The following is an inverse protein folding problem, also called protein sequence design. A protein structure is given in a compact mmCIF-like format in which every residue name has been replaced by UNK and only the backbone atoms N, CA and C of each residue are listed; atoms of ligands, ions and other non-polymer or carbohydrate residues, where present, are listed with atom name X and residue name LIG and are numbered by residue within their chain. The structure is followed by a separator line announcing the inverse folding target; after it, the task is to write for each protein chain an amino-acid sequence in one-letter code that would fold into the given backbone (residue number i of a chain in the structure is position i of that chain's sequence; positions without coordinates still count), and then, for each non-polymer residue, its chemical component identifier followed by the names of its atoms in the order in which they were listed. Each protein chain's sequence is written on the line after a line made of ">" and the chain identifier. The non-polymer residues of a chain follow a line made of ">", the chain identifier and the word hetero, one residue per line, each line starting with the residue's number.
data_IF_638179591349
#
_entry.id   IF_638179591349
#
_cell.length_a   1.000
_cell.length_b   1.000
_cell.length_c   1.000
_cell.angle_alpha   90.00
_cell.angle_beta   90.00
_cell.angle_gamma   90.00
#
_symmetry.space_group_name_H-M   'P 1'
#
loop_
_entity.id
_entity.type
_entity.pdbx_description
1 polymer ?
#
# COMPACT_ATOMS: atom_id res chain seq x y z
N UNK A 1 -6.33 43.85 57.88
CA UNK A 1 -6.12 44.10 56.36
C UNK A 1 -6.33 42.32 56.10
N UNK A 2 -7.51 42.03 55.68
CA UNK A 2 -7.72 40.61 54.87
C UNK A 2 -7.20 40.36 53.44
N UNK A 3 -6.38 39.64 52.63
CA UNK A 3 -6.64 39.79 51.49
C UNK A 3 -7.24 38.67 50.93
N UNK A 4 -8.06 38.69 49.57
CA UNK A 4 -8.71 37.50 49.27
C UNK A 4 -7.93 36.60 48.76
N UNK A 5 -7.56 35.47 48.38
CA UNK A 5 -7.29 34.49 47.68
C UNK A 5 -8.47 34.18 46.54
N UNK A 6 -8.33 34.58 45.55
CA UNK A 6 -8.94 34.21 44.36
C UNK A 6 -8.53 32.83 43.81
N UNK A 7 -9.11 31.53 43.77
CA UNK A 7 -9.00 30.34 42.90
C UNK A 7 -9.43 30.56 42.02
N UNK A 8 -8.55 30.59 40.90
CA UNK A 8 -8.38 30.27 39.32
C UNK A 8 -9.11 29.27 39.11
N UNK A 9 -10.58 28.30 38.50
CA UNK A 9 -10.51 26.99 37.86
C UNK A 9 -10.24 26.51 36.71
N UNK A 10 -9.51 26.76 36.39
CA UNK A 10 -8.12 26.05 35.04
C UNK A 10 -10.11 24.85 34.33
N UNK A 11 -10.63 25.24 33.50
CA UNK A 11 -11.66 24.81 32.69
C UNK A 11 -10.72 24.20 31.72
N UNK A 12 -10.22 22.73 32.25
CA UNK A 12 -9.56 22.12 31.36
C UNK A 12 -10.81 21.88 29.79
N UNK A 13 -10.73 22.19 29.01
CA UNK A 13 -11.00 22.03 27.52
C UNK A 13 -11.11 20.07 26.97
N UNK A 14 -11.88 19.26 26.88
CA UNK A 14 -12.07 18.20 26.19
C UNK A 14 -10.90 17.82 25.43
N UNK A 15 -9.97 17.28 25.22
CA UNK A 15 -9.15 17.04 23.70
C UNK A 15 -10.04 16.23 23.05
N UNK A 16 -10.58 16.64 21.84
CA UNK A 16 -11.04 16.32 21.14
C UNK A 16 -10.36 15.15 20.51
N UNK A 17 -10.28 13.51 20.22
CA UNK A 17 -9.77 12.31 19.77
C UNK A 17 -10.09 12.58 18.35
N UNK A 18 -9.41 13.02 17.47
CA UNK A 18 -9.48 13.15 16.13
C UNK A 18 -10.34 11.87 15.86
N UNK A 19 -11.16 11.77 15.35
CA UNK A 19 -11.93 10.33 14.85
C UNK A 19 -10.58 9.70 13.55
N UNK A 20 -10.64 8.46 13.99
CA UNK A 20 -10.13 8.13 12.85
C UNK A 20 -10.68 8.24 11.38
N UNK A 21 -10.58 8.65 10.20
CA UNK A 21 -10.89 8.59 8.69
C UNK A 21 -11.43 6.92 8.61
N UNK A 22 -13.10 7.09 8.06
CA UNK A 22 -13.07 6.00 7.63
C UNK A 22 -12.30 4.89 6.94
N UNK A 23 -12.20 3.81 6.45
CA UNK A 23 -11.10 3.51 5.23
C UNK A 23 -11.76 3.80 4.03
N UNK A 24 -11.45 3.97 3.12
CA UNK A 24 -11.80 4.25 1.05
C UNK A 24 -11.74 2.72 0.51
N UNK A 25 -13.31 3.40 -0.34
CA UNK A 25 -13.66 2.12 -1.16
C UNK A 25 -12.93 2.25 -2.58
N UNK A 26 -11.54 2.89 -2.95
CA UNK A 26 -10.83 3.16 -3.79
C UNK A 26 -9.74 2.34 -3.06
N UNK A 27 -9.04 1.95 -4.58
CA UNK A 27 -7.63 1.52 -4.50
C UNK A 27 -6.86 2.16 -5.45
N UNK A 28 -6.25 2.33 -5.63
CA UNK A 28 -5.00 2.76 -6.33
C UNK A 28 -3.84 1.60 -7.04
N UNK A 29 -3.36 1.50 -8.18
CA UNK A 29 -2.72 1.10 -8.95
C UNK A 29 -1.40 1.30 -9.68
N UNK A 30 -0.63 1.72 -9.14
CA UNK A 30 0.95 2.17 -9.56
C UNK A 30 1.92 1.63 -9.88
N UNK A 31 2.24 1.94 -11.35
CA UNK A 31 3.36 1.03 -12.17
C UNK A 31 3.93 1.61 -12.96
N UNK A 32 5.53 2.00 -12.66
CA UNK A 32 6.34 2.36 -13.75
C UNK A 32 6.44 1.45 -14.59
N UNK A 33 6.31 2.62 -15.89
CA UNK A 33 6.19 2.10 -17.57
C UNK A 33 7.75 2.41 -17.87
N UNK A 34 8.34 3.16 -17.90
CA UNK A 34 9.40 3.91 -18.49
C UNK A 34 10.77 3.87 -18.53
N UNK A 35 11.01 2.49 -18.07
CA UNK A 35 11.78 1.58 -17.70
C UNK A 35 12.25 1.37 -19.82
N UNK A 36 12.16 1.42 -20.39
CA UNK A 36 12.46 1.51 -21.64
C UNK A 36 13.30 2.97 -22.10
N UNK A 37 13.25 3.99 -21.43
CA UNK A 37 13.43 5.07 -21.86
C UNK A 37 14.96 5.70 -20.85
N UNK A 38 15.07 4.96 -19.88
CA UNK A 38 15.99 5.20 -18.74
C UNK A 38 17.61 4.40 -18.87
N UNK A 39 18.28 4.78 -18.87
CA UNK A 39 19.40 3.49 -19.10
C UNK A 39 20.07 2.79 -17.80
N UNK A 40 19.58 3.03 -16.66
CA UNK A 40 19.39 2.06 -15.82
C UNK A 40 18.43 1.60 -15.65
N UNK A 41 17.33 1.11 -16.45
CA UNK A 41 16.40 0.13 -16.05
C UNK A 41 15.43 -0.45 -17.30
N UNK A 42 16.51 -1.77 -17.52
CA UNK A 42 16.08 -2.37 -18.82
C UNK A 42 14.57 -2.99 -18.57
N UNK A 43 13.71 -2.82 -18.32
CA UNK A 43 12.25 -3.05 -18.27
C UNK A 43 11.66 -2.78 -19.60
N UNK A 44 12.81 -3.30 -20.56
CA UNK A 44 12.24 -3.76 -22.33
C UNK A 44 10.79 -4.43 -22.47
N UNK A 45 10.34 -5.30 -20.94
CA UNK A 45 9.19 -6.09 -21.08
C UNK A 45 8.10 -5.65 -20.78
N UNK A 46 6.81 -5.69 -21.43
CA UNK A 46 5.37 -5.27 -21.13
C UNK A 46 5.00 -6.28 -19.79
N UNK A 47 5.90 -6.62 -18.96
CA UNK A 47 5.61 -7.15 -17.71
C UNK A 47 4.84 -6.01 -17.06
N UNK A 48 5.11 -4.61 -16.38
CA UNK A 48 4.99 -3.62 -15.75
C UNK A 48 3.45 -3.43 -16.11
N UNK A 49 2.96 -3.23 -17.34
CA UNK A 49 1.61 -3.29 -18.07
C UNK A 49 0.88 -4.42 -17.82
N UNK A 50 1.24 -5.82 -18.02
CA UNK A 50 -0.18 -6.87 -17.37
C UNK A 50 -0.11 -6.83 -16.21
N UNK A 51 1.53 -6.77 -15.16
CA UNK A 51 1.05 -6.85 -13.79
C UNK A 51 0.24 -5.76 -13.12
N UNK A 52 -0.13 -4.76 -14.07
CA UNK A 52 -1.09 -3.47 -13.83
C UNK A 52 -2.40 -3.37 -13.95
N UNK A 53 -2.58 -4.36 -14.86
CA UNK A 53 -3.87 -4.85 -15.62
C UNK A 53 -4.31 -6.12 -14.50
N UNK A 54 -3.37 -6.77 -14.54
CA UNK A 54 -4.12 -8.33 -13.62
C UNK A 54 -4.72 -7.76 -12.68
N UNK A 55 -3.77 -6.58 -11.44
CA UNK A 55 -3.94 -6.12 -10.28
C UNK A 55 -5.20 -5.49 -10.39
N UNK A 56 -5.59 -4.73 -11.21
CA UNK A 56 -6.58 -3.46 -11.60
C UNK A 56 -7.75 -4.35 -11.73
N UNK A 57 -7.55 -5.58 -12.79
CA UNK A 57 -8.79 -6.32 -13.21
C UNK A 57 -8.99 -7.31 -11.59
N UNK A 58 -8.26 -7.72 -10.69
CA UNK A 58 -9.03 -8.46 -9.69
C UNK A 58 -9.49 -7.58 -8.44
N UNK A 59 -8.81 -6.25 -8.15
CA UNK A 59 -9.10 -5.36 -7.37
C UNK A 59 -10.85 -4.65 -8.09
N UNK A 60 -10.83 -4.44 -9.40
CA UNK A 60 -12.66 -4.40 -9.79
C UNK A 60 -13.26 -5.54 -9.30
N UNK A 61 -12.73 -6.68 -9.82
CA UNK A 61 -13.87 -7.94 -9.15
C UNK A 61 -13.89 -8.41 -8.13
N UNK A 62 -13.05 -7.35 -6.93
CA UNK A 62 -13.42 -7.13 -4.96
C UNK A 62 -14.19 -6.56 -5.06
N UNK A 63 -14.99 -5.49 -6.11
CA UNK A 63 -15.22 -4.36 -5.58
C UNK A 63 -14.96 -3.31 -5.62
N UNK A 64 -13.49 -3.00 -6.00
CA UNK A 64 -13.05 -1.77 -5.43
C UNK A 64 -13.20 -0.66 -7.03
N UNK A 65 -13.05 0.66 -6.46
CA UNK A 65 -13.22 1.53 -7.32
C UNK A 65 -11.90 1.97 -7.98
N UNK A 66 -10.70 1.79 -8.95
CA UNK A 66 -9.51 1.78 -9.26
C UNK A 66 -9.01 2.72 -9.95
N UNK A 67 -8.29 3.85 -9.74
CA UNK A 67 -7.63 4.40 -10.20
C UNK A 67 -6.25 3.62 -10.70
N UNK A 68 -5.92 3.84 -11.82
CA UNK A 68 -4.36 3.28 -12.46
C UNK A 68 -3.69 4.64 -12.46
N UNK A 69 -2.07 4.76 -12.10
CA UNK A 69 -1.59 5.44 -12.72
C UNK A 69 -0.09 4.87 -12.87
N UNK A 70 -0.22 4.99 -14.85
CA UNK A 70 1.06 4.10 -14.71
C UNK A 70 2.25 5.59 -16.11
N UNK A 71 3.16 4.66 -15.83
CA UNK A 71 4.34 5.39 -16.76
C UNK A 71 4.55 6.70 -16.28
N UNK A 72 4.91 7.82 -17.09
CA UNK A 72 5.53 9.03 -16.69
C UNK A 72 4.80 10.16 -16.24
N UNK A 73 3.08 9.35 -15.31
CA UNK A 73 1.91 10.08 -14.72
C UNK A 73 2.84 9.85 -13.27
N UNK A 74 3.43 8.12 -13.29
CA UNK A 74 3.85 8.11 -11.54
C UNK A 74 4.51 8.40 -11.35
N UNK A 75 4.85 9.69 -10.74
CA UNK A 75 5.54 10.86 -10.22
C UNK A 75 5.46 10.87 -8.89
N UNK A 76 6.53 11.63 -8.12
CA UNK A 76 6.46 11.17 -6.54
C UNK A 76 5.02 11.84 -5.97
N UNK A 77 4.49 13.44 -6.28
CA UNK A 77 3.75 14.24 -6.12
C UNK A 77 2.17 13.79 -6.22
N UNK A 78 2.38 12.80 -7.77
CA UNK A 78 0.97 12.25 -8.08
C UNK A 78 1.32 10.34 -7.26
N UNK A 79 1.97 10.29 -6.61
CA UNK A 79 2.07 8.89 -6.20
C UNK A 79 1.81 9.05 -4.70
N UNK A 80 2.36 10.12 -3.88
CA UNK A 80 1.84 10.68 -2.44
C UNK A 80 0.41 11.07 -3.01
N UNK A 81 0.09 12.23 -3.31
CA UNK A 81 -1.49 12.27 -3.35
C UNK A 81 -2.60 10.82 -3.69
N UNK A 82 -2.05 9.81 -4.72
CA UNK A 82 -3.01 8.68 -4.65
C UNK A 82 -3.10 8.11 -4.18
N UNK A 83 -1.86 7.65 -2.78
CA UNK A 83 -1.41 6.96 -1.63
C UNK A 83 -2.63 7.51 -0.71
N UNK A 84 -2.69 8.63 -0.31
CA UNK A 84 -3.35 9.46 0.61
C UNK A 84 -4.63 8.15 1.35
N UNK A 85 -5.44 8.60 0.29
CA UNK A 85 -6.87 8.60 0.52
C UNK A 85 -7.31 7.06 0.29
N UNK A 86 -6.29 6.33 -0.37
CA UNK A 86 -6.66 4.66 -0.73
C UNK A 86 -7.11 3.92 0.90
N UNK A 87 -7.89 2.85 0.19
CA UNK A 87 -8.09 1.55 0.97
C UNK A 87 -7.50 0.23 0.33
N UNK A 88 -6.82 0.64 -0.91
CA UNK A 88 -5.99 -0.35 -1.41
C UNK A 88 -5.19 -0.28 -2.08
N UNK A 89 -3.96 -0.49 -2.15
CA UNK A 89 -2.39 -0.43 -3.28
C UNK A 89 -1.82 -1.41 -3.70
N UNK A 90 -1.51 -1.13 -5.14
CA UNK A 90 -0.77 -2.06 -6.04
C UNK A 90 0.53 -0.69 -6.17
N UNK A 91 1.59 -1.10 -6.54
CA UNK A 91 2.97 -0.58 -6.67
C UNK A 91 4.07 -1.62 -7.32
N UNK A 92 4.20 -1.78 -8.69
CA UNK A 92 4.93 -2.33 -9.40
C UNK A 92 5.67 -1.29 -9.59
N UNK A 93 7.64 -1.24 -9.21
CA UNK A 93 8.75 -0.45 -9.77
C UNK A 93 10.07 -0.87 -8.85
N UNK A 94 11.18 -0.52 -9.16
CA UNK A 94 12.11 -0.60 -7.97
C UNK A 94 12.16 -0.50 -6.56
N UNK A 95 12.37 -1.32 -6.11
CA UNK A 95 12.61 -1.31 -4.57
C UNK A 95 14.48 -1.25 -4.10
N UNK A 96 14.20 -0.07 -2.74
CA UNK A 96 15.68 -0.23 -2.27
C UNK A 96 15.21 0.23 -1.01
N UNK A 97 16.52 0.86 -0.15
CA UNK A 97 16.37 1.65 1.09
C UNK A 97 17.20 2.48 0.55
N UNK A 98 16.37 3.88 -0.05
CA UNK A 98 16.84 5.13 -0.27
C UNK A 98 17.01 5.75 0.73
N UNK A 99 18.04 7.35 0.50
CA UNK A 99 18.56 8.05 1.86
C UNK A 99 17.17 8.84 1.90
N UNK A 100 16.70 9.17 3.47
CA UNK A 100 15.68 10.04 4.52
C UNK A 100 16.83 11.10 4.52
N UNK A 101 16.61 11.99 3.75
CA UNK A 101 17.84 13.94 4.63
C UNK A 101 17.31 13.88 5.67
N UNK A 102 16.19 14.06 6.10
CA UNK A 102 15.23 14.45 7.32
C UNK A 102 15.82 13.56 8.92
N UNK A 103 15.93 12.30 8.09
CA UNK A 103 16.28 11.57 9.27
C UNK A 103 17.67 11.17 9.30
N UNK A 104 18.85 11.84 8.76
CA UNK A 104 20.01 10.91 8.24
C UNK A 104 20.52 9.75 8.02
N UNK A 105 19.49 8.56 7.45
CA UNK A 105 19.76 7.17 7.33
C UNK A 105 18.81 6.84 6.17
N UNK A 106 18.38 5.31 6.14
CA UNK A 106 18.40 4.95 5.12
C UNK A 106 17.02 4.39 5.16
N UNK A 107 15.92 4.46 4.43
CA UNK A 107 14.14 3.95 4.53
C UNK A 107 14.02 2.92 3.20
N UNK A 108 12.87 2.64 3.87
CA UNK A 108 12.34 1.36 2.53
C UNK A 108 11.36 2.36 1.82
N UNK A 109 11.41 1.94 0.67
CA UNK A 109 10.81 3.11 -0.57
C UNK A 109 11.03 2.68 -1.82
N UNK A 110 9.70 3.25 -3.00
CA UNK A 110 10.43 2.74 -4.20
C UNK A 110 10.57 3.43 -5.07
N UNK A 111 10.93 3.35 -6.29
CA UNK A 111 11.09 4.55 -7.84
C UNK A 111 9.20 4.94 -8.36
N UNK A 112 10.05 6.40 -8.36
CA UNK A 112 8.86 6.96 -9.37
C UNK A 112 9.41 7.19 -10.47
N UNK A 113 8.93 7.11 -11.31
CA UNK A 113 8.65 7.79 -12.69
C UNK A 113 9.74 9.03 -12.87
N UNK A 114 10.56 9.38 -14.02
CA UNK A 114 11.31 10.87 -13.73
C UNK A 114 12.72 10.78 -13.44
N UNK A 115 13.77 11.51 -14.19
CA UNK A 115 14.93 11.85 -13.81
C UNK A 115 15.98 10.17 -14.37
N UNK A 116 17.26 10.54 -14.27
CA UNK A 116 17.96 9.72 -14.33
C UNK A 116 18.79 8.62 -13.61
N UNK A 117 19.49 7.55 -13.67
CA UNK A 117 19.28 6.53 -12.51
C UNK A 117 20.02 6.54 -10.92
N UNK A 118 20.40 7.46 -11.47
CA UNK A 118 21.62 7.95 -10.03
C UNK A 118 20.56 8.92 -8.60
N UNK A 119 19.53 9.25 -9.71
CA UNK A 119 18.79 10.83 -9.26
C UNK A 119 17.14 10.10 -9.28
N UNK A 120 17.24 9.32 -10.09
CA UNK A 120 15.64 8.64 -10.02
C UNK A 120 14.74 9.34 -8.58
N UNK A 121 13.86 9.99 -8.63
CA UNK A 121 12.78 10.11 -8.03
C UNK A 121 12.06 8.86 -6.79
N UNK A 122 12.26 9.15 -5.62
CA UNK A 122 11.73 7.95 -4.96
C UNK A 122 10.60 7.95 -3.77
N UNK A 123 9.74 7.66 -3.43
CA UNK A 123 8.55 7.18 -2.34
C UNK A 123 9.02 6.71 -0.96
N UNK A 124 9.69 7.43 -0.43
CA UNK A 124 10.20 6.59 1.20
C UNK A 124 9.04 6.63 2.33
N UNK A 125 8.66 5.04 3.10
CA UNK A 125 8.11 5.30 4.48
C UNK A 125 7.69 6.73 5.08
N UNK A 126 8.57 7.48 5.23
CA UNK A 126 8.47 8.43 6.11
C UNK A 126 7.36 9.49 5.13
N UNK A 127 8.05 9.55 4.12
CA UNK A 127 6.90 10.71 3.23
C UNK A 127 5.25 10.21 2.90
N UNK A 128 5.02 8.79 3.01
CA UNK A 128 4.20 7.54 2.95
C UNK A 128 3.42 8.17 4.25
N UNK A 129 4.42 7.92 5.47
CA UNK A 129 3.22 8.17 6.74
C UNK A 129 3.04 9.50 7.22
N UNK A 130 3.84 10.73 6.59
CA UNK A 130 3.43 12.12 6.29
C UNK A 130 1.77 12.52 5.39
N UNK A 131 1.85 11.50 4.17
CA UNK A 131 0.84 11.61 3.07
C UNK A 131 -0.38 11.04 4.40
N UNK A 132 -0.57 10.30 5.05
CA UNK A 132 -1.62 9.62 5.94
C UNK A 132 -1.86 9.68 7.45
N UNK A 133 -1.31 10.85 7.78
CA UNK A 133 -0.99 11.33 9.08
C UNK A 133 -2.12 10.49 10.23
N UNK A 134 -3.74 10.61 9.28
CA UNK A 134 -4.85 10.06 9.73
C UNK A 134 -5.36 9.45 9.33
N UNK A 135 -5.10 8.48 8.55
CA UNK A 135 -5.53 7.76 7.31
C UNK A 135 -5.67 6.34 8.36
N UNK A 136 -7.34 5.60 7.86
CA UNK A 136 -7.38 4.22 8.21
C UNK A 136 -6.01 3.02 7.77
N UNK A 137 -5.70 2.26 8.20
CA UNK A 137 -4.56 1.01 7.82
C UNK A 137 -5.28 0.42 6.33
N UNK A 138 -4.57 0.37 5.29
CA UNK A 138 -4.61 0.05 4.29
C UNK A 138 -5.44 -1.48 4.33
N UNK A 139 -6.39 -2.11 3.59
CA UNK A 139 -6.40 -3.50 3.29
C UNK A 139 -6.01 -4.34 2.67
N UNK A 140 -5.43 -3.54 1.40
CA UNK A 140 -4.58 -4.73 1.28
C UNK A 140 -3.82 -3.50 0.52
N UNK A 141 -1.90 -3.97 0.68
CA UNK A 141 -0.87 -3.20 0.56
C UNK A 141 -0.20 -4.33 -0.69
N UNK A 142 0.25 -4.48 -1.64
CA UNK A 142 0.87 -5.52 -2.72
C UNK A 142 1.94 -4.54 -2.96
N UNK A 143 3.17 -4.31 -2.55
CA UNK A 143 4.42 -4.18 -3.27
C UNK A 143 4.90 -4.22 -3.91
N UNK A 144 5.03 -4.50 -5.32
CA UNK A 144 5.84 -5.56 -6.29
C UNK A 144 7.39 -4.83 -6.59
N UNK A 145 7.89 -4.87 -5.33
CA UNK A 145 9.13 -3.58 -5.83
C UNK A 145 10.75 -4.83 -4.28
N UNK A 146 11.87 -5.11 -4.98
CA UNK A 146 12.76 -5.25 -4.29
C UNK A 146 12.96 -4.68 -2.97
N UNK A 147 13.37 -5.56 -1.80
CA UNK A 147 13.87 -5.52 -0.14
C UNK A 147 12.42 -4.96 0.24
N UNK A 148 11.09 -4.65 -0.23
CA UNK A 148 10.20 -4.10 0.84
C UNK A 148 8.98 -5.29 1.55
N UNK A 149 9.28 -6.45 1.31
CA UNK A 149 9.07 -8.00 2.11
C UNK A 149 10.02 -8.10 3.61
N UNK A 150 11.32 -7.20 3.48
CA UNK A 150 11.86 -7.68 4.94
C UNK A 150 11.41 -7.01 6.00
N UNK A 151 12.13 -8.07 7.30
CA UNK A 151 11.33 -6.95 8.29
C UNK A 151 11.99 -6.16 8.59
N UNK A 152 13.02 -5.79 7.98
CA UNK A 152 13.60 -3.96 8.32
C UNK A 152 12.36 -2.71 7.74
N UNK A 153 11.68 -3.71 6.54
CA UNK A 153 11.41 -2.45 5.46
C UNK A 153 10.16 -1.96 6.80
N UNK A 154 9.96 -0.57 6.49
CA UNK A 154 8.87 0.70 7.19
C UNK A 154 7.28 0.42 6.48
N UNK A 155 7.93 0.11 4.44
CA UNK A 155 6.47 0.45 4.50
C UNK A 155 5.38 -0.46 5.09
N UNK A 156 5.40 -1.63 5.59
CA UNK A 156 3.94 -2.06 5.77
C UNK A 156 3.34 -0.99 7.57
N UNK A 157 4.34 -0.55 8.01
CA UNK A 157 3.67 0.44 9.24
C UNK A 157 3.41 2.05 8.62
N UNK A 158 4.00 2.68 7.56
CA UNK A 158 3.80 4.03 6.87
C UNK A 158 2.30 3.33 6.31
N UNK A 159 2.26 2.09 6.06
CA UNK A 159 0.44 1.66 5.24
C UNK A 159 -0.66 1.35 6.52
N UNK A 160 -0.27 1.44 7.88
CA UNK A 160 -0.77 1.35 9.04
C UNK A 160 -0.86 -0.20 9.23
N UNK A 161 -0.30 -1.12 8.51
CA UNK A 161 -0.34 -2.23 8.57
C UNK A 161 0.88 -3.01 9.72
N UNK A 162 0.41 -3.44 10.85
CA UNK A 162 1.03 -4.21 11.76
C UNK A 162 2.28 -5.61 10.85
N UNK A 163 3.50 -5.42 11.37
CA UNK A 163 4.27 -6.35 11.21
C UNK A 163 4.20 -8.21 11.63
N UNK A 164 3.05 -8.30 11.67
CA UNK A 164 2.21 -9.60 12.29
C UNK A 164 2.30 -10.49 11.92
N UNK A 165 1.69 -11.89 11.70
CA UNK A 165 1.19 -12.64 10.60
C UNK A 165 0.17 -13.56 11.80
N UNK A 166 -1.11 -12.98 10.92
CA UNK A 166 -2.12 -14.18 11.60
C UNK A 166 -2.55 -15.44 10.83
N UNK A 167 -2.36 -16.29 11.68
CA UNK A 167 -3.02 -17.41 11.18
C UNK A 167 -3.55 -17.77 10.36
N UNK A 168 -4.22 -19.03 9.81
CA UNK A 168 -5.37 -19.86 9.09
C UNK A 168 -6.67 -20.06 10.29
N UNK A 169 -7.52 -19.40 10.24
CA UNK A 169 -8.47 -19.59 11.59
C UNK A 169 -8.73 -18.70 12.45
N UNK A 170 -7.63 -18.06 12.67
CA UNK A 170 -7.62 -17.16 13.62
C UNK A 170 -8.50 -15.63 13.43
N UNK A 171 -8.75 -14.89 14.10
CA UNK A 171 -9.07 -13.63 13.96
C UNK A 171 -7.90 -12.50 14.12
N UNK A 172 -7.82 -11.61 13.07
CA UNK A 172 -6.73 -10.46 13.47
C UNK A 172 -7.47 -9.01 12.38
N UNK A 173 -6.39 -8.56 12.17
CA UNK A 173 -6.59 -6.89 11.70
C UNK A 173 -7.45 -7.23 10.28
N UNK A 174 -7.91 -6.37 9.83
CA UNK A 174 -8.80 -6.00 8.38
C UNK A 174 -7.77 -5.59 7.96
N UNK A 175 -6.27 -6.50 7.37
CA UNK A 175 -5.08 -5.19 6.64
C UNK A 175 -4.69 -6.78 6.27
N UNK A 176 -3.87 -6.88 4.97
CA UNK A 176 -2.72 -7.72 4.19
C UNK A 176 -1.71 -6.72 3.22
N UNK A 177 -0.64 -6.78 3.87
CA UNK A 177 0.61 -6.77 3.17
C UNK A 177 1.37 -7.51 2.38
N UNK A 178 1.28 -7.47 0.93
CA UNK A 178 2.79 -8.36 0.27
C UNK A 178 4.11 -7.20 -0.40
N UNK A 179 4.83 -8.27 0.22
CA UNK A 179 6.26 -7.36 -0.53
C UNK A 179 7.32 -8.10 -0.94
N UNK A 180 8.35 -7.91 -1.46
CA UNK A 180 9.25 -9.12 -1.64
C UNK A 180 10.60 -8.88 -0.71
N UNK A 181 11.39 -9.84 -0.16
CA UNK A 181 12.51 -10.09 0.70
C UNK A 181 13.61 -9.90 -0.19
N UNK A 182 14.88 -9.05 -0.28
CA UNK A 182 15.82 -9.18 -1.40
C UNK A 182 15.61 -8.82 -2.80
N UNK A 183 16.22 -8.82 -3.71
CA UNK A 183 16.02 -8.65 -4.82
C UNK A 183 14.90 -9.55 -5.63
N UNK A 184 14.22 -9.19 -6.41
CA UNK A 184 12.46 -9.38 -6.83
C UNK A 184 13.22 -9.11 -8.13
N UNK A 185 13.24 -10.53 -9.28
CA UNK A 185 13.13 -10.57 -10.58
C UNK A 185 11.81 -10.62 -11.43
N UNK A 186 11.35 -9.70 -12.34
CA UNK A 186 10.52 -9.99 -13.15
C UNK A 186 9.67 -11.16 -13.59
N UNK A 187 10.67 -11.71 -13.59
CA UNK A 187 9.90 -13.48 -14.09
C UNK A 187 9.50 -14.29 -12.87
N UNK A 188 9.95 -13.94 -11.54
CA UNK A 188 9.33 -14.69 -10.55
C UNK A 188 8.12 -13.69 -9.92
N UNK A 189 8.56 -12.73 -10.02
CA UNK A 189 7.06 -11.73 -10.05
C UNK A 189 5.96 -12.12 -10.87
N UNK A 190 5.96 -12.13 -11.89
CA UNK A 190 5.17 -12.10 -13.27
C UNK A 190 4.51 -13.81 -13.05
N UNK A 191 5.07 -14.85 -12.26
CA UNK A 191 4.69 -16.26 -12.03
C UNK A 191 3.77 -15.68 -10.72
N UNK A 192 4.73 -15.30 -9.85
CA UNK A 192 3.61 -15.47 -8.42
C UNK A 192 2.46 -14.49 -8.60
N UNK A 193 2.35 -13.34 -9.24
CA UNK A 193 1.40 -12.32 -9.01
C UNK A 193 0.08 -13.00 -9.67
N UNK A 194 0.73 -13.22 -10.98
CA UNK A 194 -0.54 -14.29 -12.17
C UNK A 194 -1.51 -15.24 -11.03
N UNK A 195 -0.58 -16.20 -10.42
CA UNK A 195 -1.47 -16.94 -9.62
C UNK A 195 -1.97 -16.58 -8.40
N UNK A 196 -1.58 -14.90 -7.71
CA UNK A 196 -2.17 -14.47 -6.45
C UNK A 196 -3.55 -13.30 -6.85
N UNK A 197 -3.43 -12.69 -8.29
CA UNK A 197 -4.67 -12.21 -8.28
C UNK A 197 -5.35 -13.38 -8.69
N UNK A 198 -5.41 -14.26 -9.85
CA UNK A 198 -6.07 -14.98 -10.13
C UNK A 198 -6.78 -14.98 -8.69
N UNK A 199 -6.18 -16.19 -7.91
CA UNK A 199 -7.04 -16.48 -6.15
C UNK A 199 -7.67 -15.84 -5.94
N UNK A 200 -7.24 -14.30 -5.42
CA UNK A 200 -7.92 -12.86 -5.38
C UNK A 200 -9.42 -13.24 -5.78
N UNK A 201 -9.27 -13.16 -7.08
CA UNK A 201 -10.40 -12.62 -7.77
C UNK A 201 -11.68 -13.47 -7.95
N UNK A 202 -11.05 -15.09 -7.51
CA UNK A 202 -12.28 -16.31 -7.26
C UNK A 202 -12.65 -15.57 -5.19
N UNK A 203 -12.23 -15.03 -5.29
CA UNK A 203 -12.64 -14.89 -3.43
C UNK A 203 -11.74 -15.42 -2.50
N UNK A 204 -10.79 -15.99 -3.01
CA UNK A 204 -10.08 -16.80 -2.18
C UNK A 204 -9.45 -15.67 -0.95
N UNK A 205 -9.18 -15.88 0.64
CA UNK A 205 -8.70 -14.69 1.54
C UNK A 205 -6.87 -14.53 1.07
N UNK A 206 -6.70 -13.45 1.12
CA UNK A 206 -4.93 -13.13 0.47
C UNK A 206 -4.24 -13.77 1.19
N UNK A 207 -3.92 -14.78 2.42
CA UNK A 207 -3.26 -15.60 2.51
C UNK A 207 -3.18 -16.88 1.43
N UNK A 208 -4.74 -16.94 1.79
CA UNK A 208 -4.38 -18.65 0.59
C UNK A 208 -4.53 -18.04 -0.82
N UNK A 209 -4.73 -17.04 -1.61
CA UNK A 209 -3.94 -16.52 -2.56
C UNK A 209 -2.64 -16.47 -2.43
N UNK A 210 -1.79 -16.25 -1.54
CA UNK A 210 -0.27 -15.97 -1.26
C UNK A 210 0.28 -17.32 -1.35
N UNK A 211 -0.65 -18.56 -0.93
CA UNK A 211 -0.03 -19.94 -0.77
C UNK A 211 -0.16 -20.71 -2.29
N UNK A 212 -0.99 -20.20 -3.18
CA UNK A 212 -1.43 -20.11 -4.54
C UNK A 212 0.05 -19.05 -5.74
N UNK A 213 0.22 -18.57 -5.08
CA UNK A 213 1.39 -18.11 -5.43
C UNK A 213 2.45 -18.64 -5.79
N UNK A 214 3.14 -19.14 -4.60
CA UNK A 214 4.13 -20.10 -4.10
C UNK A 214 3.99 -20.96 -4.66
N UNK A 215 2.92 -21.86 -5.00
CA UNK A 215 2.54 -22.73 -6.23
C UNK A 215 2.99 -22.39 -7.40
N UNK A 216 3.30 -21.57 -8.02
CA UNK A 216 3.37 -20.90 -9.42
C UNK A 216 4.50 -21.64 -10.20
N UNK A 217 5.64 -22.13 -9.33
CA UNK A 217 6.78 -22.67 -9.67
C UNK A 217 7.88 -21.39 -10.07
N UNK A 218 8.04 -20.57 -9.28
CA UNK A 218 9.14 -19.78 -10.28
C UNK A 218 10.55 -19.82 -8.85
N UNK A 219 11.43 -19.91 -8.94
CA UNK A 219 12.73 -20.32 -8.33
C UNK A 219 12.91 -19.00 -7.02
N UNK A 220 13.00 -20.01 -6.22
CA UNK A 220 13.45 -19.50 -4.57
C UNK A 220 15.07 -18.06 -4.85
N UNK A 221 15.09 -18.55 -5.87
CA UNK A 221 16.45 -17.41 -6.65
C UNK A 221 16.40 -16.24 -6.90
N UNK A 222 14.68 -16.09 -7.36
CA UNK A 222 14.12 -14.86 -8.47
C UNK A 222 13.22 -14.34 -7.51
N UNK A 223 12.61 -15.08 -6.62
CA UNK A 223 11.91 -14.33 -5.64
C UNK A 223 11.67 -14.70 -4.38
N UNK A 224 11.73 -13.80 -3.22
CA UNK A 224 11.12 -14.40 -2.27
C UNK A 224 9.82 -13.46 -1.04
N UNK A 225 8.78 -13.94 -1.58
CA UNK A 225 7.66 -13.50 -1.23
C UNK A 225 7.23 -13.24 0.25
N UNK A 226 7.19 -12.21 0.96
CA UNK A 226 6.61 -12.03 2.27
C UNK A 226 5.39 -11.51 2.42
N UNK A 227 4.99 -11.50 3.62
CA UNK A 227 3.47 -11.17 3.75
C UNK A 227 3.28 -10.74 5.30
N UNK A 228 2.53 -9.71 5.74
CA UNK A 228 2.34 -9.67 6.63
C UNK A 228 0.72 -8.99 7.34
N UNK A 229 0.16 -9.41 8.26
CA UNK A 229 -1.35 -8.69 8.34
C UNK A 229 -2.21 -10.18 8.57
N UNK A 230 -3.79 -10.45 8.18
CA UNK A 230 -4.11 -11.34 8.15
C UNK A 230 -4.39 -12.59 6.82
N UNK A 231 -3.91 -13.62 7.47
CA UNK A 231 -4.30 -15.01 6.16
C UNK A 231 -5.84 -14.41 5.90
N UNK A 232 -6.74 -14.85 6.69
CA UNK A 232 -8.09 -14.61 6.67
C UNK A 232 -8.42 -13.99 5.76
N UNK A 233 -8.06 -13.13 5.72
CA UNK A 233 -8.69 -11.42 5.03
C UNK A 233 -9.19 -11.94 3.46
N UNK A 234 -10.33 -11.90 3.28
CA UNK A 234 -10.91 -11.33 1.96
C UNK A 234 -11.06 -9.99 1.88
N UNK A 235 -10.00 -9.29 0.77
CA UNK A 235 -9.32 -7.60 0.78
C UNK A 235 -10.67 -6.59 0.00
N UNK A 236 -12.26 -6.72 0.33
CA UNK A 236 -12.93 -6.14 -0.16
C UNK A 236 -13.27 -4.67 -0.08
N UNK A 237 -13.79 -3.98 -0.32
CA UNK A 237 -13.79 -2.32 0.11
C UNK A 237 -14.74 -2.63 1.08
N UNK A 238 -14.60 -1.55 2.06
CA UNK A 238 -15.84 -1.24 3.67
C UNK A 238 -17.05 -1.06 2.77
N UNK A 239 -18.26 -1.54 3.34
CA UNK A 239 -19.60 -1.44 2.95
C UNK A 239 -19.53 0.55 2.62
N UNK A 240 -20.33 0.76 1.58
CA UNK A 240 -20.42 2.14 1.41
C UNK A 240 -21.24 2.56 2.63
N UNK A 241 -21.70 3.94 3.28
CA UNK A 241 -22.20 4.02 4.48
C UNK A 241 -23.30 4.66 3.69
N UNK A 242 -24.57 4.15 4.06
CA UNK A 242 -26.00 4.66 4.34
C UNK A 242 -25.99 6.00 3.64
N UNK A 243 -26.11 6.52 2.88
CA UNK A 243 -26.89 7.56 2.26
C UNK A 243 -27.92 8.38 3.43
N UNK A 244 -27.57 9.50 4.02
CA UNK A 244 -28.90 9.20 4.72
C UNK A 244 -29.68 9.86 4.14
N UNK A 245 -31.10 9.16 4.95
CA UNK A 245 -32.27 9.59 4.22
C UNK A 245 -32.46 10.91 4.36
N UNK A 246 -32.48 11.56 2.46
CA UNK A 246 -32.46 12.83 1.99
C UNK A 246 -33.74 13.64 2.75
N UNK A 247 -33.76 14.85 3.93
CA UNK A 247 -33.72 15.60 4.30
C UNK A 247 -35.19 16.56 3.36
N UNK A 248 -36.16 15.51 3.54
CA UNK A 248 -37.36 16.13 2.78
C UNK A 248 -37.28 17.65 3.15
N UNK A 249 -37.10 18.56 1.97
CA UNK A 249 -37.19 20.40 2.05
C UNK A 249 -38.53 20.32 1.58
N UNK A 250 -39.06 20.80 2.60
CA UNK A 250 -40.39 21.01 2.89
C UNK A 250 -40.12 22.49 2.59
N UNK A 251 -40.94 22.60 0.86
CA UNK A 251 -40.88 24.06 0.24
C UNK A 251 -42.15 24.42 1.18
#
# INVERSE_FOLDING_TARGET
>A
MLVPLLLAASLAAPLAVPLAAAPSSTATVLANRTASNQPCVNFTSTAPDRLAAQASGALRALGWSVDEVVGPRFNEGEALRQIAPVGALYVHSHGDHYWDAAAGRRSSGFRVDGGICSNAPTVIAPEISAARPSAAPLILAVISTCYNGERASKLPAAFGIAMKKVSPGKPGPRSFYLGYAGIAWVRGIVRFEQHFWRALRRGLPAGAAFDRGLLSGFSPADLTPEWWGNYNLIPTPPPSSPTPPGGSRNV
#
